data_IF_470272557233
#
_entry.id   IF_470272557233
#
_cell.length_a   1.000
_cell.length_b   1.000
_cell.length_c   1.000
_cell.angle_alpha   90.00
_cell.angle_beta   90.00
_cell.angle_gamma   90.00
#
_symmetry.space_group_name_H-M   'P 1'
#
loop_
_entity.id
_entity.type
_entity.pdbx_description
1 polymer ?
#
# COMPACT_ATOMS: atom_id res chain seq x y z
N UNK A 1 5.78 1.93 -10.10
CA UNK A 1 6.28 0.74 -11.28
C UNK A 1 6.78 0.79 -12.22
N UNK A 2 7.35 -0.42 -12.81
CA UNK A 2 7.94 -0.28 -13.85
C UNK A 2 7.39 -1.30 -14.59
N UNK A 3 7.25 -1.38 -16.28
CA UNK A 3 7.25 -1.91 -16.98
C UNK A 3 8.22 -3.26 -17.12
N UNK A 4 7.85 -4.60 -18.11
CA UNK A 4 8.57 -5.51 -18.37
C UNK A 4 9.48 -4.76 -19.01
N UNK A 5 10.96 -5.17 -19.39
CA UNK A 5 11.72 -5.15 -20.42
C UNK A 5 11.21 -6.60 -21.63
N UNK A 6 11.87 -5.62 -22.70
CA UNK A 6 11.84 -6.70 -23.92
C UNK A 6 12.72 -7.38 -24.00
N UNK A 7 13.79 -7.55 -23.45
CA UNK A 7 14.73 -8.05 -23.31
C UNK A 7 15.32 -8.65 -21.53
N UNK A 8 16.24 -9.58 -20.97
CA UNK A 8 16.35 -9.97 -19.96
C UNK A 8 17.10 -8.94 -18.83
N UNK A 9 18.09 -8.56 -20.04
CA UNK A 9 19.12 -6.98 -19.77
C UNK A 9 17.89 -6.24 -19.07
N UNK A 10 17.06 -5.89 -20.42
CA UNK A 10 16.63 -4.60 -19.56
C UNK A 10 15.55 -4.64 -18.86
N UNK A 11 14.94 -6.15 -18.76
CA UNK A 11 13.76 -6.24 -17.86
C UNK A 11 14.98 -6.41 -15.93
N UNK A 12 16.10 -6.71 -16.04
CA UNK A 12 16.95 -6.78 -15.21
C UNK A 12 16.96 -5.14 -14.63
N UNK A 13 17.14 -4.28 -15.84
CA UNK A 13 17.87 -2.96 -15.41
C UNK A 13 16.27 -2.23 -14.75
N UNK A 14 15.38 -2.26 -15.61
CA UNK A 14 14.20 -1.67 -15.45
C UNK A 14 13.66 -1.78 -13.65
N UNK A 15 13.86 -3.60 -13.13
CA UNK A 15 13.95 -4.07 -12.04
C UNK A 15 14.96 -3.33 -10.99
N UNK A 16 15.98 -3.12 -11.51
CA UNK A 16 16.58 -2.46 -10.62
C UNK A 16 16.58 -0.88 -10.03
N UNK A 17 16.00 0.12 -11.49
CA UNK A 17 15.74 0.93 -11.61
C UNK A 17 14.50 1.22 -10.73
N UNK A 18 13.64 0.27 -10.36
CA UNK A 18 12.47 0.54 -9.89
C UNK A 18 13.04 0.33 -7.99
N UNK A 19 13.86 -0.22 -8.03
CA UNK A 19 14.52 -1.26 -6.33
C UNK A 19 14.92 0.23 -6.06
N UNK A 20 15.67 1.28 -6.69
CA UNK A 20 16.50 2.55 -6.31
C UNK A 20 15.85 3.61 -5.89
N UNK A 21 14.36 3.52 -7.12
CA UNK A 21 13.74 4.84 -7.20
C UNK A 21 13.56 5.90 -5.90
N UNK A 22 13.83 6.54 -5.61
CA UNK A 22 13.29 7.49 -4.45
C UNK A 22 12.06 7.85 -4.28
N UNK A 23 11.61 8.43 -5.51
CA UNK A 23 10.23 9.05 -5.08
C UNK A 23 9.33 7.24 -5.19
N UNK A 24 9.51 6.41 -5.87
CA UNK A 24 8.95 5.14 -5.52
C UNK A 24 8.58 4.36 -3.76
N UNK A 25 10.12 4.21 -3.31
CA UNK A 25 10.38 4.41 -2.49
C UNK A 25 9.71 5.39 -1.26
N UNK A 26 9.56 6.81 -1.60
CA UNK A 26 8.64 7.39 -0.58
C UNK A 26 7.62 7.16 -0.56
N UNK A 27 7.19 7.40 -2.01
CA UNK A 27 5.19 7.02 -1.88
C UNK A 27 5.44 5.82 -1.29
N UNK A 28 5.21 4.51 -1.27
CA UNK A 28 5.55 3.17 -0.58
C UNK A 28 5.44 3.23 0.86
N UNK A 29 7.03 4.24 1.25
CA UNK A 29 6.88 4.39 2.84
C UNK A 29 5.89 4.82 3.10
N UNK A 30 5.46 6.18 2.41
CA UNK A 30 3.92 6.66 3.36
C UNK A 30 2.62 5.97 3.21
N UNK A 31 2.13 4.98 2.54
CA UNK A 31 1.28 3.68 2.15
C UNK A 31 1.95 2.94 3.81
N UNK A 32 3.17 2.56 3.40
CA UNK A 32 3.41 1.41 4.77
C UNK A 32 3.32 2.48 6.57
N UNK A 33 3.70 3.88 6.30
CA UNK A 33 3.41 4.21 7.74
C UNK A 33 1.33 4.49 8.25
N UNK A 34 0.93 4.70 7.16
CA UNK A 34 -0.34 4.82 7.10
C UNK A 34 -1.36 3.43 7.60
N UNK A 35 -1.06 2.29 6.84
CA UNK A 35 -1.06 1.04 6.85
C UNK A 35 -0.56 0.20 8.34
N UNK A 36 0.38 0.96 9.09
CA UNK A 36 0.72 0.45 10.07
C UNK A 36 0.14 1.22 11.57
N UNK A 37 -0.61 2.59 11.43
CA UNK A 37 -1.14 3.33 12.05
C UNK A 37 -2.55 2.74 11.49
N UNK A 38 -3.20 2.43 10.98
CA UNK A 38 -4.18 1.92 10.69
C UNK A 38 -4.46 0.37 11.28
N UNK A 39 -3.47 -0.39 11.36
CA UNK A 39 -3.18 -2.01 11.85
C UNK A 39 -2.99 -1.54 13.37
N UNK A 40 -2.41 -0.49 13.70
CA UNK A 40 -1.92 -0.37 15.25
C UNK A 40 -3.28 -0.14 16.39
N UNK A 41 -4.32 -0.04 15.42
CA UNK A 41 -5.75 0.04 16.14
C UNK A 41 -6.60 -1.06 16.79
N UNK A 42 -6.17 -2.27 16.02
CA UNK A 42 -6.61 -3.71 15.90
C UNK A 42 -5.78 -4.50 16.16
N UNK A 43 -4.55 -4.22 16.76
CA UNK A 43 -3.63 -5.55 17.37
C UNK A 43 -2.96 -4.55 18.65
N UNK A 44 -2.23 -5.99 18.81
CA UNK A 44 -1.24 -6.37 20.16
C UNK A 44 -0.24 -5.40 19.82
N UNK A 45 -0.15 -4.65 21.01
CA UNK A 45 1.24 -3.63 21.73
C UNK A 45 2.63 -4.82 20.96
N UNK A 46 3.47 -4.07 20.50
CA UNK A 46 4.76 -4.69 20.01
C UNK A 46 4.68 -5.86 19.09
N UNK A 47 3.74 -6.08 18.35
CA UNK A 47 3.36 -7.24 17.76
C UNK A 47 3.45 -6.45 15.84
N UNK A 48 3.52 -5.54 15.96
CA UNK A 48 3.58 -4.89 14.46
C UNK A 48 4.93 -4.59 14.22
N UNK A 49 5.37 -5.20 12.89
CA UNK A 49 6.33 -5.04 12.56
C UNK A 49 6.29 -5.09 10.78
N UNK A 50 7.04 -4.55 10.13
CA UNK A 50 7.38 -5.06 8.69
C UNK A 50 8.49 -5.85 7.96
N UNK A 51 8.25 -7.04 8.08
CA UNK A 51 9.04 -7.78 7.63
C UNK A 51 10.10 -7.90 6.36
N UNK A 52 9.39 -7.24 5.32
CA UNK A 52 9.69 -6.89 3.69
C UNK A 52 9.22 -5.39 3.20
N UNK A 53 10.23 -4.63 3.54
CA UNK A 53 10.02 -3.03 2.66
C UNK A 53 10.76 -2.54 1.84
N UNK A 54 10.40 -2.28 0.55
CA UNK A 54 10.97 -2.34 -0.91
C UNK A 54 10.66 -3.35 -1.53
N UNK A 55 9.97 -4.44 -1.36
CA UNK A 55 10.77 -5.67 -2.10
C UNK A 55 10.20 -5.67 -3.47
N UNK A 56 10.71 -5.47 -4.91
CA UNK A 56 10.43 -5.80 -6.15
C UNK A 56 9.80 -7.25 -6.42
N UNK A 57 8.40 -7.34 -6.80
CA UNK A 57 7.51 -8.69 -7.22
C UNK A 57 7.44 -8.50 -8.65
N UNK A 58 7.90 -9.40 -9.21
CA UNK A 58 7.26 -9.06 -10.91
C UNK A 58 6.50 -10.06 -11.03
N UNK A 59 5.29 -9.24 -12.01
CA UNK A 59 3.95 -9.71 -13.11
C UNK A 59 4.29 -10.11 -14.03
N UNK A 60 3.34 -10.61 -14.75
CA UNK A 60 3.37 -10.69 -16.16
C UNK A 60 3.76 -9.35 -16.89
N UNK A 61 3.14 -8.51 -17.11
CA UNK A 61 3.33 -7.31 -17.64
C UNK A 61 3.79 -6.00 -16.88
N UNK A 62 4.41 -5.97 -15.32
CA UNK A 62 4.88 -5.15 -14.36
C UNK A 62 5.72 -5.51 -13.42
N UNK A 63 6.40 -4.53 -12.87
CA UNK A 63 7.10 -4.69 -11.80
C UNK A 63 6.63 -3.91 -10.61
N UNK A 64 6.63 -4.37 -9.34
CA UNK A 64 5.86 -3.64 -8.24
C UNK A 64 6.77 -3.37 -7.47
N UNK A 65 6.69 -2.69 -6.51
CA UNK A 65 7.12 -2.34 -5.45
C UNK A 65 6.52 -2.76 -3.97
N UNK A 66 6.45 -3.41 -3.42
CA UNK A 66 5.58 -3.95 -2.44
C UNK A 66 6.40 -4.07 -1.06
N UNK A 67 5.44 -4.11 0.16
CA UNK A 67 5.80 -3.66 1.33
C UNK A 67 4.59 -4.78 2.19
N UNK A 68 5.62 -5.63 3.33
CA UNK A 68 4.53 -6.19 4.09
C UNK A 68 4.45 -5.55 5.30
N UNK A 69 3.25 -5.62 5.94
CA UNK A 69 2.80 -5.22 7.11
C UNK A 69 2.46 -6.14 7.91
N UNK A 70 2.73 -6.90 9.34
CA UNK A 70 1.89 -7.83 10.09
C UNK A 70 2.12 -7.19 11.00
N UNK A 71 0.82 -7.63 11.95
CA UNK A 71 0.63 -7.72 13.73
C UNK A 71 -0.27 -9.05 14.26
N UNK A 72 -0.41 -9.08 15.60
CA UNK A 72 -1.15 -10.30 16.19
C UNK A 72 -2.17 -9.43 16.62
N UNK A 73 -3.49 -9.40 16.03
CA UNK A 73 -4.79 -8.81 16.58
C UNK A 73 -5.20 -9.09 17.76
N UNK A 74 -5.77 -7.94 18.44
CA UNK A 74 -6.00 -8.12 19.81
C UNK A 74 -7.43 -9.36 19.86
N UNK A 75 -7.46 -10.26 20.69
CA UNK A 75 -8.44 -11.04 21.15
C UNK A 75 -9.80 -10.30 21.23
N UNK A 76 -10.65 -11.13 20.17
CA UNK A 76 -12.04 -10.60 20.24
C UNK A 76 -12.28 -9.75 18.78
N UNK A 77 -11.10 -9.39 17.93
CA UNK A 77 -11.08 -8.52 16.75
C UNK A 77 -11.68 -9.78 15.71
N UNK A 78 -13.18 -9.66 15.26
CA UNK A 78 -13.58 -9.75 14.55
C UNK A 78 -13.60 -9.24 13.23
N UNK A 79 -14.09 -10.11 12.06
CA UNK A 79 -13.94 -9.53 10.53
C UNK A 79 -14.61 -8.17 10.01
N UNK A 80 -15.64 -7.48 10.84
CA UNK A 80 -15.86 -6.68 10.49
C UNK A 80 -15.50 -5.36 11.44
N UNK A 81 -14.38 -5.50 12.27
CA UNK A 81 -13.38 -4.34 12.83
C UNK A 81 -12.25 -3.92 11.98
N UNK A 82 -11.71 -5.31 11.46
CA UNK A 82 -10.68 -5.07 10.28
C UNK A 82 -11.19 -4.68 9.14
N UNK A 83 -12.38 -4.48 8.80
CA UNK A 83 -12.41 -4.12 7.78
C UNK A 83 -12.84 -2.21 7.64
N UNK A 84 -13.42 -2.28 8.97
CA UNK A 84 -13.80 -0.60 9.25
C UNK A 84 -12.17 -0.32 9.77
N UNK A 85 -11.38 -0.29 10.39
CA UNK A 85 -10.05 0.11 10.70
C UNK A 85 -9.14 -0.05 9.38
N UNK A 86 -9.31 -1.16 8.01
CA UNK A 86 -8.43 -0.71 7.28
C UNK A 86 -8.79 -0.04 6.09
N UNK A 87 -10.63 -0.08 5.92
CA UNK A 87 -11.18 0.11 4.43
C UNK A 87 -11.74 1.73 4.90
N UNK A 88 -11.48 2.38 3.65
CA UNK A 88 -10.66 2.27 2.24
C UNK A 88 -9.44 2.32 2.21
N UNK A 89 -8.51 1.15 1.43
CA UNK A 89 -7.42 1.15 1.63
C UNK A 89 -6.54 2.66 1.48
N UNK A 90 -6.01 2.93 2.29
CA UNK A 90 -4.96 4.36 2.29
C UNK A 90 -3.72 4.34 0.85
N UNK A 91 -3.74 3.12 0.18
CA UNK A 91 -2.76 3.23 -1.46
C UNK A 91 -3.92 3.75 -2.40
N UNK A 92 -5.38 3.39 -2.03
CA UNK A 92 -6.49 4.22 -3.06
C UNK A 92 -7.24 5.80 -2.50
N UNK A 93 -6.89 5.79 -1.44
CA UNK A 93 -7.26 7.40 -1.11
C UNK A 93 -6.02 8.45 -1.04
N UNK A 94 -4.87 7.62 -0.27
CA UNK A 94 -3.71 9.15 -0.10
C UNK A 94 -3.55 9.44 1.58
N UNK A 95 -2.64 9.80 2.08
CA UNK A 95 -2.19 10.08 3.18
C UNK A 95 -2.25 11.58 3.36
N UNK A 96 -2.64 12.41 4.46
CA UNK A 96 -3.38 11.30 5.73
C UNK A 96 -4.98 11.45 5.12
N UNK A 97 -5.80 10.23 5.45
CA UNK A 97 -6.40 9.45 4.54
C UNK A 97 -8.07 10.22 4.72
N UNK A 98 -8.32 10.98 5.87
CA UNK A 98 -9.48 11.50 5.62
C UNK A 98 -9.35 13.11 4.60
N UNK A 99 -8.32 13.88 4.07
CA UNK A 99 -8.13 15.05 3.75
C UNK A 99 -8.58 14.30 2.40
N UNK A 100 -7.35 13.62 2.44
CA UNK A 100 -7.61 12.34 0.72
C UNK A 100 -8.82 12.18 0.18
N UNK A 101 -9.77 11.79 0.98
CA UNK A 101 -11.37 11.75 0.79
C UNK A 101 -11.95 12.86 0.53
N UNK A 102 -11.53 13.42 1.20
CA UNK A 102 -12.48 14.98 0.83
C UNK A 102 -11.99 15.69 -0.40
N UNK A 103 -10.81 15.66 -0.13
CA UNK A 103 -9.75 16.76 -1.70
C UNK A 103 -10.77 15.41 -2.98
N UNK A 104 -10.80 13.73 -3.18
CA UNK A 104 -11.16 13.46 -3.87
C UNK A 104 -12.79 13.50 -4.20
N UNK A 105 -13.39 13.65 -3.69
CA UNK A 105 -15.20 14.25 -3.29
C UNK A 105 -15.02 15.35 -4.07
N UNK A 106 -14.70 16.42 -4.24
CA UNK A 106 -14.13 17.33 -4.55
C UNK A 106 -13.71 17.91 -5.80
N UNK A 107 -12.62 16.52 -6.38
CA UNK A 107 -12.08 16.69 -7.79
C UNK A 107 -13.01 15.50 -9.04
N UNK A 108 -13.72 14.71 -8.61
CA UNK A 108 -13.94 13.39 -9.00
C UNK A 108 -15.69 13.99 -9.26
N UNK A 109 -15.91 14.06 -10.63
CA UNK A 109 -17.48 13.86 -11.84
C UNK A 109 -18.01 13.32 -10.94
N UNK A 110 -18.17 12.45 -10.20
CA UNK A 110 -18.83 11.07 -9.67
C UNK A 110 -18.32 9.96 -8.93
N UNK A 111 -19.92 9.55 -7.62
CA UNK A 111 -19.06 8.59 -6.90
C UNK A 111 -18.05 7.59 -7.30
N UNK A 112 -17.08 6.93 -6.84
CA UNK A 112 -16.20 5.66 -7.04
C UNK A 112 -17.41 4.33 -6.95
N UNK A 113 -18.73 4.57 -6.50
CA UNK A 113 -19.13 3.41 -5.76
C UNK A 113 -18.80 2.10 -5.37
N UNK A 114 -18.33 1.26 -6.29
CA UNK A 114 -17.78 -0.31 -6.01
C UNK A 114 -16.45 -0.40 -6.38
N UNK A 115 -16.13 0.79 -7.11
CA UNK A 115 -14.35 1.45 -7.55
C UNK A 115 -13.86 1.55 -6.34
N UNK A 116 -12.47 0.80 -6.12
CA UNK A 116 -12.05 0.96 -5.02
C UNK A 116 -12.39 0.88 -3.87
N UNK A 117 -13.74 -0.34 -3.59
CA UNK A 117 -14.02 -0.87 -2.88
C UNK A 117 -15.60 -0.57 -2.38
#
# INVERSE_FOLDING_TARGET
PAARGATKAEDARLKAFLRNDEKNQAENRMIVDLLRNDISLISEVGTLDVPELFRIETYPTVHQMVSRVRAKLLPDIGIRQVFAALFPCGSITGAPKIRAMEILHELEDAPRDVYCG
#
